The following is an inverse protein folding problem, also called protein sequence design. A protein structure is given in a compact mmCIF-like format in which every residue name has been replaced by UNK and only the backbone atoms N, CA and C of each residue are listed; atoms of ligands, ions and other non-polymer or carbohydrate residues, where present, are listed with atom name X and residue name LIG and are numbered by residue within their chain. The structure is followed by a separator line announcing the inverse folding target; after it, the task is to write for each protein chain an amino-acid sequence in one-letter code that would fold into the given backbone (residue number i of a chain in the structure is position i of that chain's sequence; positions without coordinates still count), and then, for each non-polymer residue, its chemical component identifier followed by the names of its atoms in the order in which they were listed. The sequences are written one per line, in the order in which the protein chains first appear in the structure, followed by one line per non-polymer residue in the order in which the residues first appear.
data_IF_558757534581
#
_entry.id   IF_558757534581
#
_cell.length_a   1.000
_cell.length_b   1.000
_cell.length_c   1.000
_cell.angle_alpha   90.00
_cell.angle_beta   90.00
_cell.angle_gamma   90.00
#
_symmetry.space_group_name_H-M   'P 1'
#
loop_
_entity.id
_entity.type
_entity.pdbx_description
1 polymer ?
#
# COMPACT_ATOMS: atom_id res chain seq x y z
N UNK A 1 -17.57 -19.89 4.45
CA UNK A 1 -17.32 -18.44 4.13
C UNK A 1 -16.24 -18.00 4.62
N UNK A 2 -15.44 -18.72 5.89
CA UNK A 2 -14.50 -18.46 6.17
C UNK A 2 -12.76 -18.76 5.48
N UNK A 3 -13.32 -19.46 4.38
CA UNK A 3 -12.10 -19.89 3.31
C UNK A 3 -11.26 -18.84 2.40
N UNK A 4 -12.38 -17.75 2.72
CA UNK A 4 -11.65 -17.03 1.59
C UNK A 4 -10.70 -16.29 2.10
N UNK A 5 -10.94 -15.75 3.47
CA UNK A 5 -10.48 -15.20 4.44
C UNK A 5 -8.87 -15.56 4.74
N UNK A 6 -8.95 -16.35 5.33
CA UNK A 6 -7.59 -17.89 4.91
C UNK A 6 -6.86 -17.51 3.75
N UNK A 7 -7.00 -17.59 2.59
CA UNK A 7 -6.42 -17.71 1.68
C UNK A 7 -6.13 -16.24 1.27
N UNK A 8 -6.47 -15.59 1.93
CA UNK A 8 -5.73 -13.80 2.14
C UNK A 8 -4.86 -13.92 3.11
N UNK A 9 -5.25 -14.57 3.72
CA UNK A 9 -4.10 -14.54 5.23
C UNK A 9 -3.10 -15.17 5.06
N UNK A 10 -3.21 -16.55 4.39
CA UNK A 10 -2.10 -17.30 3.88
C UNK A 10 -1.18 -16.04 2.67
N UNK A 11 -0.17 -15.83 3.99
CA UNK A 11 1.13 -15.35 3.10
C UNK A 11 2.05 -15.92 2.01
N UNK A 12 1.59 -17.06 1.07
CA UNK A 12 1.93 -18.55 0.53
C UNK A 12 2.44 -17.90 -0.76
N UNK A 13 1.92 -16.65 -0.93
CA UNK A 13 2.32 -15.88 -2.41
C UNK A 13 2.71 -14.64 -1.87
N UNK A 14 3.67 -14.04 -2.53
CA UNK A 14 3.77 -12.33 -2.76
C UNK A 14 2.37 -11.91 -3.31
N UNK A 15 1.62 -11.34 -2.88
CA UNK A 15 0.75 -10.69 -3.30
C UNK A 15 1.33 -8.85 -3.05
N UNK A 16 2.53 -8.67 -2.56
CA UNK A 16 3.09 -7.52 -2.83
C UNK A 16 2.68 -6.46 -3.42
N UNK A 17 2.52 -6.44 -4.85
CA UNK A 17 2.26 -5.40 -5.70
C UNK A 17 0.88 -4.86 -5.90
N UNK A 18 -0.04 -6.24 -5.78
CA UNK A 18 -1.18 -6.40 -5.97
C UNK A 18 -2.08 -5.62 -4.53
N UNK A 19 -1.37 -5.86 -3.23
CA UNK A 19 -2.49 -5.67 -2.14
C UNK A 19 -1.87 -4.32 -1.97
N UNK A 20 -0.35 -3.64 -2.18
CA UNK A 20 -0.04 -2.57 -2.15
C UNK A 20 -0.81 -1.36 -2.89
N UNK A 21 -1.11 -1.71 -4.50
CA UNK A 21 -2.30 -0.99 -5.38
C UNK A 21 -3.86 -0.63 -4.60
N UNK A 22 -4.16 -2.48 -3.71
CA UNK A 22 -5.47 -2.38 -3.18
C UNK A 22 -5.69 -0.80 -1.68
N UNK A 23 -4.47 -1.14 -0.86
CA UNK A 23 -4.20 -0.06 -0.15
C UNK A 23 -4.05 1.20 -0.33
N UNK A 24 -3.42 1.42 -1.74
CA UNK A 24 -3.28 3.08 -2.30
C UNK A 24 -4.60 3.37 -2.47
N UNK A 25 -5.72 2.80 -3.17
CA UNK A 25 -7.03 3.00 -3.45
C UNK A 25 -7.30 2.90 -2.14
N UNK A 26 -7.98 2.76 -1.51
CA UNK A 26 -8.66 2.83 -0.19
C UNK A 26 -7.73 4.07 0.60
N UNK A 27 -6.77 3.87 1.03
CA UNK A 27 -6.14 5.07 1.56
C UNK A 27 -6.19 6.41 1.23
N UNK A 28 -6.19 6.56 -0.13
CA UNK A 28 -7.02 8.04 -1.08
C UNK A 28 -8.26 8.10 -0.74
N UNK A 29 -9.08 7.11 -0.92
CA UNK A 29 -10.42 7.49 -0.19
C UNK A 29 -10.72 7.44 0.75
N UNK A 30 -9.97 7.49 1.61
CA UNK A 30 -10.22 7.80 3.10
C UNK A 30 -9.39 9.78 3.65
N UNK A 31 -8.69 9.39 2.42
CA UNK A 31 -7.93 11.35 2.55
C UNK A 31 -9.24 11.93 2.12
N UNK A 32 -9.64 11.59 1.09
CA UNK A 32 -10.52 12.32 0.32
C UNK A 32 -12.10 12.47 1.56
N UNK A 33 -12.30 11.11 1.54
CA UNK A 33 -13.55 11.24 2.78
C UNK A 33 -13.74 12.22 3.77
N UNK A 34 -12.32 11.50 4.42
CA UNK A 34 -11.43 12.67 5.52
C UNK A 34 -11.43 13.85 5.53
N UNK A 35 -11.08 14.68 4.59
CA UNK A 35 -10.42 16.06 4.16
C UNK A 35 -12.43 16.92 3.43
N UNK A 36 -13.53 16.25 2.87
CA UNK A 36 -14.87 16.31 2.77
C UNK A 36 -15.59 16.44 4.15
N UNK A 37 -15.39 15.57 4.92
CA UNK A 37 -15.85 15.44 6.85
C UNK A 37 -15.49 16.69 7.25
N UNK A 38 -14.12 16.92 7.03
CA UNK A 38 -13.25 18.14 7.59
C UNK A 38 -13.44 19.81 7.09
N UNK A 39 -14.07 19.44 5.60
CA UNK A 39 -14.47 20.88 5.45
C UNK A 39 -15.92 21.05 5.85
N UNK A 40 -16.63 20.20 5.57
CA UNK A 40 -18.39 20.30 6.19
C UNK A 40 -17.95 20.88 7.77
N UNK A 41 -17.49 20.49 8.70
CA UNK A 41 -16.96 20.55 10.07
C UNK A 41 -16.11 21.92 9.92
N UNK A 42 -15.40 22.80 8.93
CA UNK A 42 -14.99 23.79 9.09
C UNK A 42 -16.23 24.92 9.06
N UNK A 43 -17.37 24.40 7.19
CA UNK A 43 -18.38 25.14 6.99
C UNK A 43 -19.62 25.15 8.25
N UNK A 44 -19.94 24.32 9.49
CA UNK A 44 -20.20 24.64 10.53
C UNK A 44 -20.16 25.15 12.02
N UNK A 45 -18.40 25.44 11.80
CA UNK A 45 -17.74 25.93 12.38
C UNK A 45 -17.87 28.04 12.38
N UNK A 46 -17.84 28.03 11.28
CA UNK A 46 -18.16 29.17 10.41
C UNK A 46 -19.75 29.84 10.87
N UNK A 47 -20.62 29.18 10.61
CA UNK A 47 -22.14 29.19 10.88
C UNK A 47 -23.04 29.05 12.41
N UNK A 48 -21.49 28.36 13.01
CA UNK A 48 -22.17 28.21 14.10
C UNK A 48 -20.85 29.42 15.42
N UNK A 49 -20.57 30.54 14.62
CA UNK A 49 -19.92 31.86 15.51
C UNK A 49 -18.56 31.57 15.38
N UNK A 50 -18.05 30.60 15.03
CA UNK A 50 -15.98 30.40 14.82
C UNK A 50 -15.99 30.91 13.93
N UNK A 51 -15.42 32.02 13.09
CA UNK A 51 -15.34 32.69 11.84
C UNK A 51 -13.86 32.39 11.72
N UNK A 52 -12.98 32.31 13.31
CA UNK A 52 -11.40 32.36 12.77
C UNK A 52 -11.43 31.12 12.96
N UNK A 53 -11.71 29.85 13.36
CA UNK A 53 -11.17 28.53 13.52
C UNK A 53 -11.77 28.49 12.14
N UNK A 54 -12.93 28.65 11.66
CA UNK A 54 -13.92 28.18 10.73
C UNK A 54 -13.19 28.55 9.34
N UNK A 55 -12.51 29.55 9.17
CA UNK A 55 -11.68 30.29 8.18
C UNK A 55 -10.39 29.42 7.92
N UNK A 56 -9.59 30.21 8.81
CA UNK A 56 -8.16 28.60 9.13
C UNK A 56 -8.45 27.32 8.60
N UNK A 57 -9.69 26.37 9.23
CA UNK A 57 -9.99 25.36 8.57
C UNK A 57 -10.17 24.80 6.95
N UNK A 58 -11.11 26.32 6.51
CA UNK A 58 -11.02 26.08 5.15
C UNK A 58 -10.08 25.96 4.36
N UNK A 59 -9.14 26.84 4.43
CA UNK A 59 -7.69 26.78 3.96
C UNK A 59 -6.60 25.55 4.29
N UNK A 60 -6.80 25.31 5.69
CA UNK A 60 -6.07 24.31 6.15
C UNK A 60 -6.24 23.16 5.57
N UNK A 61 -7.35 22.83 5.46
CA UNK A 61 -8.06 21.10 5.03
C UNK A 61 -7.51 20.79 3.81
N UNK A 62 -7.48 21.92 2.68
CA UNK A 62 -7.26 21.41 1.33
C UNK A 62 -5.82 21.21 1.26
N UNK A 63 -4.86 22.06 1.93
CA UNK A 63 -3.50 21.86 2.21
C UNK A 63 -2.93 20.50 2.67
N UNK A 64 -3.75 20.46 3.74
CA UNK A 64 -3.58 18.84 4.31
C UNK A 64 -3.83 18.02 3.86
N UNK A 65 -4.76 17.73 2.82
CA UNK A 65 -5.45 16.85 2.31
C UNK A 65 -4.35 16.77 1.09
N UNK A 66 -3.72 18.02 0.53
CA UNK A 66 -2.81 17.53 -0.60
C UNK A 66 -1.54 17.00 -0.36
N UNK A 67 -0.81 17.59 1.18
CA UNK A 67 0.18 17.00 0.77
C UNK A 67 -0.31 15.41 1.90
N UNK A 68 -0.91 15.03 2.16
CA UNK A 68 -1.33 13.88 2.68
C UNK A 68 -1.58 12.50 1.46
N UNK A 69 -1.93 13.43 0.64
CA UNK A 69 -1.78 12.53 -1.02
C UNK A 69 -0.52 12.36 -1.11
N UNK A 70 0.16 13.35 -1.36
CA UNK A 70 1.50 13.37 -2.03
C UNK A 70 1.91 12.04 -1.04
N UNK A 71 2.27 12.40 0.69
CA UNK A 71 2.80 11.74 1.06
C UNK A 71 2.38 10.10 1.22
N UNK A 72 0.69 10.03 0.93
CA UNK A 72 0.26 8.81 0.92
C UNK A 72 1.02 8.00 -0.33
N UNK A 73 0.57 8.60 -1.58
CA UNK A 73 1.51 7.82 -2.55
C UNK A 73 2.61 7.86 -2.45
N UNK A 74 3.70 8.50 -2.29
CA UNK A 74 5.04 8.59 -1.98
C UNK A 74 5.49 7.19 -1.25
N UNK A 75 4.66 6.77 -0.03
CA UNK A 75 5.01 5.80 0.70
C UNK A 75 4.39 4.50 0.01
N UNK A 76 3.16 4.79 -0.93
CA UNK A 76 2.83 3.18 -1.70
C UNK A 76 3.76 3.24 -3.12
N UNK A 77 4.63 3.71 -3.03
CA UNK A 77 5.29 4.03 -4.38
C UNK A 77 6.69 3.47 -3.40
N UNK A 78 7.07 3.54 -2.56
CA UNK A 78 8.18 3.23 -1.59
C UNK A 78 8.10 1.39 -1.53
N UNK A 79 6.97 1.04 -1.26
CA UNK A 79 6.34 -0.72 -0.79
C UNK A 79 6.33 -1.03 -1.90
N UNK A 80 6.09 -0.76 -2.99
CA UNK A 80 6.08 -1.09 -4.72
C UNK A 80 8.10 -1.17 -5.09
N UNK A 81 8.41 -0.59 -4.76
CA UNK A 81 9.85 -0.55 -4.81
C UNK A 81 10.55 -1.01 -4.18
N UNK A 82 9.72 -1.56 -2.67
CA UNK A 82 10.90 -2.54 -2.39
C UNK A 82 10.52 -4.18 -2.59
N UNK A 83 9.27 -4.43 -2.99
CA UNK A 83 8.47 -5.72 -3.37
C UNK A 83 9.62 -5.71 -4.88
N UNK A 84 9.44 -5.02 -5.75
CA UNK A 84 10.36 -5.05 -7.21
C UNK A 84 12.02 -5.63 -7.06
N UNK A 85 12.68 -4.47 -5.51
CA UNK A 85 14.03 -4.68 -5.50
C UNK A 85 14.09 -6.69 -4.91
N UNK A 86 13.29 -6.66 -4.14
CA UNK A 86 13.49 -8.07 -3.14
C UNK A 86 13.20 -9.13 -4.53
N UNK A 87 12.56 -9.22 -5.57
CA UNK A 87 12.19 -9.93 -6.86
C UNK A 87 13.88 -9.56 -7.90
N UNK A 88 14.31 -8.41 -7.93
CA UNK A 88 15.77 -8.22 -8.63
C UNK A 88 16.66 -8.52 -7.82
N UNK A 89 16.73 -8.92 -6.52
CA UNK A 89 17.96 -9.43 -5.79
C UNK A 89 17.94 -10.87 -5.94
N UNK A 90 16.61 -11.32 -6.32
CA UNK A 90 15.97 -13.22 -5.93
C UNK A 90 16.97 -13.43 -7.61
N UNK A 91 16.43 -12.73 -8.79
CA UNK A 91 17.08 -12.94 -9.97
C UNK A 91 18.73 -12.87 -9.89
N UNK A 92 19.14 -11.85 -9.44
CA UNK A 92 20.63 -11.58 -9.36
C UNK A 92 21.15 -12.63 -8.58
N UNK A 93 20.69 -13.42 -7.68
CA UNK A 93 21.39 -14.14 -6.90
C UNK A 93 21.09 -15.44 -7.41
N UNK A 94 19.96 -15.85 -8.52
CA UNK A 94 20.06 -17.02 -9.14
C UNK A 94 21.11 -17.08 -10.34
N UNK A 95 21.42 -15.55 -11.19
CA UNK A 95 22.02 -15.62 -12.20
C UNK A 95 23.70 -15.89 -11.42
N UNK A 96 24.02 -15.09 -10.26
CA UNK A 96 25.04 -15.91 -9.03
C UNK A 96 25.39 -16.91 -9.15
N UNK A 97 24.63 -17.66 -8.61
CA UNK A 97 24.49 -18.97 -8.64
C UNK A 97 24.93 -19.95 -10.02
N UNK A 98 23.80 -19.45 -10.90
CA UNK A 98 24.83 -20.27 -12.27
C UNK A 98 26.21 -19.84 -12.55
N UNK A 99 26.45 -18.49 -12.45
CA UNK A 99 27.57 -18.24 -13.13
C UNK A 99 28.67 -19.07 -11.96
N UNK A 100 28.60 -18.89 -10.73
CA UNK A 100 28.97 -19.97 -9.77
C UNK A 100 29.69 -21.58 -10.39
N UNK A 101 28.73 -22.02 -11.08
CA UNK A 101 28.80 -23.49 -11.27
C UNK A 101 28.16 -24.39 -10.49
N UNK A 102 27.22 -23.24 -9.89
CA UNK A 102 26.24 -24.58 -8.65
C UNK A 102 25.18 -25.20 -9.23
N UNK A 103 24.61 -25.91 -9.53
CA UNK A 103 23.89 -27.20 -10.16
C UNK A 103 22.22 -26.26 -9.35
N UNK A 104 21.02 -26.26 -10.49
CA UNK A 104 20.42 -26.13 -11.06
C UNK A 104 19.36 -26.13 -9.35
N UNK A 105 18.41 -25.66 -8.76
CA UNK A 105 17.56 -25.98 -7.49
C UNK A 105 17.07 -27.27 -8.13
N UNK A 106 17.36 -28.01 -7.60
CA UNK A 106 16.82 -29.39 -7.57
C UNK A 106 15.12 -29.27 -7.43
N UNK A 107 14.60 -29.57 -9.26
CA UNK A 107 13.09 -29.56 -9.33
C UNK A 107 12.16 -30.27 -7.85
N UNK A 108 11.42 -29.72 -7.42
CA UNK A 108 10.53 -30.49 -6.69
C UNK A 108 10.53 -31.77 -6.50
N UNK A 109 10.74 -32.58 -6.42
CA UNK A 109 10.86 -34.26 -6.50
C UNK A 109 9.89 -34.49 -7.40
N UNK A 110 9.71 -35.18 -8.72
CA UNK A 110 8.12 -36.29 -8.91
C UNK A 110 8.02 -36.80 -8.24
N UNK A 111 8.18 -37.21 -6.96
CA UNK A 111 7.79 -38.70 -5.95
C UNK A 111 7.61 -37.79 -4.58
N UNK A 112 7.59 -36.37 -4.61
CA UNK A 112 6.83 -35.89 -3.07
C UNK A 112 5.63 -36.48 -3.29
N UNK A 113 4.50 -37.28 -2.78
CA UNK A 113 3.18 -37.01 -2.85
C UNK A 113 2.84 -36.46 -2.32
N UNK A 114 1.65 -35.38 -2.61
CA UNK A 114 0.52 -34.76 -2.04
C UNK A 114 -0.11 -34.88 -0.96
N UNK A 115 0.39 -34.90 -0.24
CA UNK A 115 -0.52 -34.99 1.14
C UNK A 115 -0.43 -33.86 1.93
#
# INVERSE_FOLDING_TARGET
MFSIFQRFLSFDRLIGPVLVKLVYYFGAAAIVIGALGALLMAIFSLFGGNFGGGFVQLIAVPAVAAVGLVYWRFLCELFMLAFLGYERLGQVRDLMRIAAGQAPPATPDEHHPAF
#
